data_IF_929857314636
#
_entry.id   IF_929857314636
#
_cell.length_a   1.000
_cell.length_b   1.000
_cell.length_c   1.000
_cell.angle_alpha   90.00
_cell.angle_beta   90.00
_cell.angle_gamma   90.00
#
_symmetry.space_group_name_H-M   'P 1'
#
loop_
_entity.id
_entity.type
_entity.pdbx_description
1 polymer ?
#
# COMPACT_ATOMS: atom_id res chain seq x y z
N UNK A 1 40.09 -74.14 -5.47
CA UNK A 1 39.64 -73.16 -4.48
C UNK A 1 40.28 -71.66 -5.73
N UNK A 2 38.92 -71.52 -6.42
CA UNK A 2 39.74 -70.45 -7.48
C UNK A 2 38.44 -69.11 -7.47
N UNK A 3 39.00 -67.56 -6.87
CA UNK A 3 38.24 -67.01 -6.80
C UNK A 3 36.99 -66.75 -7.62
N UNK A 4 36.09 -66.23 -7.26
CA UNK A 4 34.91 -65.57 -7.98
C UNK A 4 35.14 -64.34 -8.56
N UNK A 5 35.51 -63.47 -9.29
CA UNK A 5 35.58 -62.07 -9.64
C UNK A 5 34.60 -61.47 -9.79
N UNK A 6 33.44 -60.51 -9.00
CA UNK A 6 32.78 -59.79 -9.48
C UNK A 6 32.46 -58.85 -10.27
N UNK A 7 32.45 -58.82 -11.65
CA UNK A 7 31.94 -57.28 -12.25
C UNK A 7 31.24 -56.52 -12.10
N UNK A 8 31.59 -55.04 -11.44
CA UNK A 8 30.28 -54.23 -11.08
C UNK A 8 30.39 -53.77 -12.52
N UNK A 9 29.22 -53.77 -13.49
CA UNK A 9 28.78 -52.59 -14.70
C UNK A 9 28.28 -51.65 -14.06
N UNK A 10 29.16 -50.28 -14.18
CA UNK A 10 28.78 -49.09 -13.46
C UNK A 10 28.12 -48.77 -14.81
N UNK A 11 26.89 -48.33 -14.61
CA UNK A 11 25.57 -47.64 -15.71
C UNK A 11 25.53 -46.83 -14.92
N UNK A 12 26.30 -45.88 -16.47
CA UNK A 12 26.46 -44.61 -16.28
C UNK A 12 24.96 -43.63 -16.31
N UNK A 13 24.91 -42.69 -15.54
CA UNK A 13 23.41 -42.46 -14.81
C UNK A 13 23.28 -41.01 -15.29
N UNK A 14 22.32 -41.16 -16.70
CA UNK A 14 22.84 -39.80 -17.71
C UNK A 14 21.81 -38.78 -16.95
N UNK A 15 22.66 -37.84 -16.01
CA UNK A 15 21.91 -36.69 -15.30
C UNK A 15 21.56 -36.07 -16.83
N UNK A 16 20.26 -35.43 -16.95
CA UNK A 16 19.86 -34.71 -17.97
C UNK A 16 19.56 -33.33 -16.95
N UNK A 17 20.50 -32.72 -16.62
CA UNK A 17 20.19 -31.09 -16.03
C UNK A 17 19.40 -30.55 -17.02
N UNK A 18 17.96 -30.15 -17.17
CA UNK A 18 17.28 -29.47 -17.94
C UNK A 18 17.62 -28.19 -17.75
N UNK A 19 18.11 -27.47 -18.31
CA UNK A 19 18.35 -25.98 -17.72
C UNK A 19 17.25 -25.57 -18.61
N UNK A 20 15.94 -24.79 -17.82
CA UNK A 20 14.95 -23.93 -18.23
C UNK A 20 15.79 -23.20 -17.69
N UNK A 21 16.35 -22.17 -19.24
CA UNK A 21 16.34 -20.77 -19.28
C UNK A 21 14.91 -20.30 -19.19
N UNK A 22 15.12 -19.69 -17.56
CA UNK A 22 13.94 -18.65 -17.33
C UNK A 22 14.01 -17.47 -18.43
N UNK A 23 12.82 -18.02 -19.33
CA UNK A 23 12.35 -16.58 -20.14
C UNK A 23 12.02 -15.70 -19.31
N UNK A 24 12.88 -14.21 -19.13
CA UNK A 24 12.63 -13.04 -18.52
C UNK A 24 10.93 -12.59 -18.74
N UNK A 25 10.03 -13.36 -18.54
CA UNK A 25 8.60 -12.88 -18.87
C UNK A 25 8.72 -11.42 -18.34
N UNK A 26 8.02 -10.19 -19.30
CA UNK A 26 8.15 -9.17 -18.97
C UNK A 26 7.12 -9.19 -17.66
N UNK A 27 6.99 -7.76 -16.94
CA UNK A 27 5.48 -7.78 -15.79
C UNK A 27 4.70 -7.75 -16.70
N UNK A 28 3.41 -8.91 -16.08
CA UNK A 28 2.15 -8.69 -16.60
C UNK A 28 1.41 -8.70 -16.18
N UNK A 29 -0.25 -8.22 -16.91
CA UNK A 29 -1.05 -7.16 -16.30
C UNK A 29 -2.53 -8.26 -15.75
N UNK A 30 -2.56 -8.89 -14.52
CA UNK A 30 -3.73 -9.57 -13.86
C UNK A 30 -5.10 -8.87 -13.88
N UNK A 31 -5.78 -9.06 -14.28
CA UNK A 31 -7.10 -7.58 -14.56
C UNK A 31 -7.87 -8.56 -13.96
N UNK A 32 -9.15 -7.59 -12.64
CA UNK A 32 -9.95 -7.65 -11.82
C UNK A 32 -11.17 -7.51 -12.26
N UNK A 33 -12.20 -7.81 -11.94
CA UNK A 33 -13.59 -7.54 -12.07
C UNK A 33 -14.89 -7.59 -11.10
N UNK A 34 -15.07 -7.17 -10.93
CA UNK A 34 -16.54 -7.25 -10.27
C UNK A 34 -17.47 -8.95 -10.85
N UNK A 35 -17.76 -8.25 -11.85
CA UNK A 35 -18.59 -9.19 -12.95
C UNK A 35 -17.79 -10.06 -14.20
N UNK A 36 -18.19 -11.18 -14.62
CA UNK A 36 -17.89 -12.24 -14.96
C UNK A 36 -17.91 -11.41 -16.54
N UNK A 37 -18.97 -10.90 -16.70
CA UNK A 37 -19.26 -10.09 -18.56
C UNK A 37 -18.63 -9.25 -18.37
N UNK A 38 -17.24 -8.65 -17.21
CA UNK A 38 -16.95 -7.60 -17.55
C UNK A 38 -15.22 -7.59 -17.94
N UNK A 39 -15.20 -9.24 -18.57
CA UNK A 39 -13.62 -9.26 -19.54
C UNK A 39 -12.53 -9.55 -18.97
N UNK A 40 -12.56 -9.64 -17.31
CA UNK A 40 -11.34 -9.65 -16.87
C UNK A 40 -10.76 -11.05 -16.44
N UNK A 41 -9.88 -11.40 -16.01
CA UNK A 41 -9.18 -12.95 -15.68
C UNK A 41 -9.98 -13.74 -14.30
N UNK A 42 -9.76 -12.08 -13.35
CA UNK A 42 -10.55 -12.72 -12.10
C UNK A 42 -11.45 -11.75 -11.57
N UNK A 43 -12.25 -12.46 -10.52
CA UNK A 43 -13.06 -11.66 -9.73
C UNK A 43 -13.01 -11.52 -8.75
N UNK A 44 -11.43 -12.47 -7.71
CA UNK A 44 -10.83 -11.81 -6.31
C UNK A 44 -9.72 -11.08 -6.99
N UNK A 45 -9.41 -10.34 -5.81
CA UNK A 45 -8.31 -9.36 -6.20
C UNK A 45 -7.36 -10.53 -5.02
N UNK A 46 -8.04 -11.39 -4.43
CA UNK A 46 -6.60 -12.03 -3.65
C UNK A 46 -6.16 -13.05 -4.47
N UNK A 47 -7.24 -13.90 -5.40
CA UNK A 47 -6.75 -14.65 -6.38
C UNK A 47 -5.73 -14.25 -7.61
N UNK A 48 -5.92 -13.23 -8.08
CA UNK A 48 -5.26 -12.47 -8.73
C UNK A 48 -3.71 -12.24 -8.08
N UNK A 49 -3.54 -12.04 -6.87
CA UNK A 49 -2.45 -11.65 -6.21
C UNK A 49 -1.95 -12.93 -5.96
N UNK A 50 -2.52 -13.69 -5.63
CA UNK A 50 -1.87 -15.44 -5.73
C UNK A 50 -1.27 -16.01 -6.69
N UNK A 51 -2.11 -15.66 -7.94
CA UNK A 51 -1.41 -15.69 -9.25
C UNK A 51 -0.14 -15.22 -9.86
N UNK A 52 -0.29 -13.77 -9.08
CA UNK A 52 0.75 -12.81 -9.98
C UNK A 52 2.05 -13.30 -9.89
N UNK A 53 3.29 -12.99 -10.41
CA UNK A 53 4.65 -13.17 -10.17
C UNK A 53 4.81 -11.61 -9.35
N UNK A 54 6.18 -11.81 -8.78
CA UNK A 54 7.46 -10.69 -8.47
C UNK A 54 7.37 -9.53 -10.03
N UNK A 55 6.68 -8.10 -9.37
CA UNK A 55 7.00 -7.74 -10.62
C UNK A 55 5.49 -7.45 -11.04
N UNK A 56 4.53 -8.24 -11.36
CA UNK A 56 3.29 -8.60 -12.06
C UNK A 56 2.51 -6.67 -11.28
N UNK A 57 1.35 -6.60 -12.25
CA UNK A 57 0.37 -5.66 -11.77
C UNK A 57 -0.88 -6.23 -11.61
N UNK A 58 -1.24 -6.69 -10.52
CA UNK A 58 -3.16 -6.54 -9.94
C UNK A 58 -3.73 -5.11 -10.40
N UNK A 59 -4.51 -5.12 -11.63
CA UNK A 59 -4.84 -4.56 -12.21
C UNK A 59 -6.54 -4.07 -11.72
N UNK A 60 -7.32 -4.00 -11.13
CA UNK A 60 -8.54 -4.21 -10.58
C UNK A 60 -9.36 -2.67 -10.66
N UNK A 61 -10.52 -2.77 -11.98
CA UNK A 61 -11.38 -1.83 -12.31
C UNK A 61 -12.44 -1.72 -11.25
N UNK A 62 -12.96 -0.66 -11.37
CA UNK A 62 -14.25 -0.21 -10.35
C UNK A 62 -15.30 -1.08 -10.31
N UNK A 63 -15.61 -1.72 -8.81
CA UNK A 63 -16.45 -2.22 -8.79
C UNK A 63 -16.43 -2.20 -6.94
N UNK A 64 -17.13 -2.77 -6.05
CA UNK A 64 -17.49 -3.61 -4.91
C UNK A 64 -16.77 -4.56 -4.38
N UNK A 65 -15.60 -4.42 -3.92
CA UNK A 65 -15.37 -5.74 -3.73
C UNK A 65 -15.47 -6.04 -1.69
N UNK A 66 -15.46 -7.35 -1.07
CA UNK A 66 -15.39 -7.23 -0.05
C UNK A 66 -14.57 -8.20 1.03
N UNK A 67 -14.56 -8.13 2.24
CA UNK A 67 -13.10 -9.05 2.49
C UNK A 67 -11.98 -8.14 2.92
N UNK A 68 -10.80 -8.81 3.24
CA UNK A 68 -9.53 -8.35 3.30
C UNK A 68 -8.58 -8.37 2.36
N UNK A 69 -7.82 -8.23 1.73
CA UNK A 69 -6.64 -8.09 1.14
C UNK A 69 -5.26 -8.47 1.19
N UNK A 70 -4.66 -9.33 0.76
CA UNK A 70 -3.14 -9.66 1.89
C UNK A 70 -2.01 -9.82 0.41
N UNK A 71 -0.82 -8.79 0.26
CA UNK A 71 -0.18 -8.79 -0.47
C UNK A 71 0.93 -9.21 0.06
N UNK A 72 1.35 -10.22 -0.30
CA UNK A 72 2.63 -11.20 0.04
C UNK A 72 3.73 -10.89 -1.10
N UNK A 73 3.75 -10.60 -1.80
CA UNK A 73 4.67 -10.99 -3.12
C UNK A 73 4.62 -8.84 -3.72
N UNK A 74 6.05 -9.11 -4.06
CA UNK A 74 6.56 -7.29 -4.50
C UNK A 74 5.76 -7.23 -6.29
N UNK A 75 4.27 -6.82 -5.69
CA UNK A 75 3.91 -6.40 -7.12
C UNK A 75 3.36 -5.08 -7.26
N UNK A 76 2.67 -4.69 -8.40
CA UNK A 76 1.52 -3.51 -8.25
C UNK A 76 -0.38 -3.15 -7.86
N UNK A 77 -0.29 -3.42 -7.25
CA UNK A 77 -2.24 -2.98 -6.75
C UNK A 77 -2.21 -2.05 -7.08
N UNK A 78 -3.39 -1.93 -8.43
CA UNK A 78 -3.64 -0.65 -8.85
C UNK A 78 -5.03 -0.61 -9.37
N UNK A 79 -5.59 0.58 -9.29
CA UNK A 79 -6.90 0.49 -9.44
C UNK A 79 -7.04 1.43 -10.56
N UNK A 80 -8.46 1.06 -11.48
CA UNK A 80 -8.44 1.49 -12.84
C UNK A 80 -9.57 2.12 -12.55
N UNK A 81 -10.37 3.34 -12.53
CA UNK A 81 -11.39 4.12 -13.31
C UNK A 81 -12.04 3.37 -14.59
N UNK A 82 -12.79 2.74 -14.81
CA UNK A 82 -14.17 1.78 -15.49
C UNK A 82 -15.09 2.56 -16.62
N UNK A 83 -16.50 1.69 -15.50
CA UNK A 83 -17.49 2.30 -16.46
C UNK A 83 -17.70 3.51 -15.37
N UNK A 84 -17.21 4.03 -14.13
CA UNK A 84 -17.55 4.37 -12.97
C UNK A 84 -16.50 5.71 -12.81
N UNK A 85 -16.57 6.71 -12.30
CA UNK A 85 -16.03 7.61 -12.19
C UNK A 85 -15.35 7.44 -11.06
N UNK A 86 -15.54 6.36 -10.11
CA UNK A 86 -14.86 6.07 -8.54
C UNK A 86 -13.70 5.11 -9.27
N UNK A 87 -12.55 4.70 -8.25
CA UNK A 87 -11.86 3.61 -7.88
C UNK A 87 -12.21 2.55 -7.74
N UNK A 88 -11.88 1.49 -7.79
CA UNK A 88 -11.79 0.53 -6.93
C UNK A 88 -12.50 0.57 -5.55
N UNK A 89 -13.28 -0.15 -4.78
CA UNK A 89 -13.80 -0.09 -3.63
C UNK A 89 -13.57 -1.69 -2.76
N UNK A 90 -12.59 -1.68 -1.90
CA UNK A 90 -12.48 -2.67 -0.99
C UNK A 90 -13.09 -2.28 0.31
N UNK A 91 -14.52 -3.17 1.01
CA UNK A 91 -15.00 -3.13 2.20
C UNK A 91 -13.93 -3.72 3.12
N UNK A 92 -13.99 -3.85 4.00
CA UNK A 92 -13.16 -4.93 5.07
C UNK A 92 -14.29 -5.55 5.96
N UNK A 93 -15.60 -5.38 5.77
CA UNK A 93 -16.73 -5.75 6.43
C UNK A 93 -16.86 -5.74 8.00
N UNK A 94 -15.64 -4.72 8.53
CA UNK A 94 -15.72 -4.30 10.03
C UNK A 94 -14.36 -5.05 10.81
N UNK A 95 -13.89 -5.83 10.02
CA UNK A 95 -13.18 -6.90 10.83
C UNK A 95 -11.68 -6.64 9.41
N UNK A 96 -10.43 -6.81 10.59
CA UNK A 96 -9.23 -6.91 9.75
C UNK A 96 -9.06 -5.27 9.43
N UNK A 97 -7.83 -5.47 8.57
CA UNK A 97 -7.79 -4.48 7.68
C UNK A 97 -7.96 -4.49 5.97
N UNK A 98 -8.29 -3.58 5.54
CA UNK A 98 -8.48 -3.89 3.80
C UNK A 98 -7.92 -4.36 3.15
N UNK A 99 -6.59 -3.35 3.27
CA UNK A 99 -5.59 -4.11 2.58
C UNK A 99 -4.60 -4.40 3.71
N UNK A 100 -3.70 -5.44 3.48
CA UNK A 100 -2.35 -5.36 4.50
C UNK A 100 -1.11 -5.93 3.22
N UNK A 101 -0.29 -5.07 3.33
CA UNK A 101 1.02 -4.92 2.63
C UNK A 101 2.34 -5.21 3.53
N UNK A 102 2.17 -7.09 3.24
CA UNK A 102 3.26 -7.94 3.91
C UNK A 102 5.10 -8.25 3.36
N UNK A 103 4.96 -7.93 2.01
CA UNK A 103 5.94 -8.00 1.17
C UNK A 103 6.99 -6.84 0.79
N UNK A 104 7.81 -6.26 0.85
CA UNK A 104 8.62 -5.52 0.31
C UNK A 104 8.74 -5.14 -1.39
N UNK A 105 8.72 -3.82 -1.62
CA UNK A 105 8.82 -3.34 -3.43
C UNK A 105 7.16 -3.85 -3.67
N UNK A 106 6.02 -3.48 -2.61
CA UNK A 106 5.22 -3.10 -3.16
C UNK A 106 4.71 -1.91 -3.38
N UNK A 107 3.74 -2.04 -4.95
CA UNK A 107 3.19 -0.21 -5.16
C UNK A 107 1.35 -0.85 -4.97
N UNK A 108 0.87 0.06 -3.94
CA UNK A 108 -0.47 0.30 -3.95
C UNK A 108 -1.21 1.30 -4.27
N UNK A 109 -1.74 2.22 -5.35
CA UNK A 109 -2.43 3.17 -6.07
C UNK A 109 -3.85 2.75 -6.38
N UNK A 110 -4.34 4.11 -6.64
CA UNK A 110 -5.78 4.45 -6.84
C UNK A 110 -7.02 3.74 -6.41
N UNK A 111 -6.78 3.02 -5.08
CA UNK A 111 -7.74 1.94 -4.42
C UNK A 111 -8.44 3.09 -3.41
N UNK A 112 -10.29 2.60 -3.32
CA UNK A 112 -11.09 3.52 -1.92
C UNK A 112 -10.49 2.24 -1.18
N UNK A 113 -10.50 2.23 0.28
CA UNK A 113 -10.51 1.16 1.18
C UNK A 113 -11.79 1.60 2.49
N UNK A 114 -12.40 0.78 3.22
CA UNK A 114 -13.33 1.13 4.31
C UNK A 114 -13.62 0.18 5.13
N UNK A 115 -14.78 0.78 5.77
CA UNK A 115 -14.98 -0.15 7.22
C UNK A 115 -14.22 -1.37 7.61
N UNK A 116 -12.65 -0.88 8.24
CA UNK A 116 -11.84 -1.80 8.33
C UNK A 116 -12.26 -2.41 9.97
N UNK A 117 -11.59 -3.38 10.83
CA UNK A 117 -12.12 -3.72 11.82
C UNK A 117 -11.83 -2.15 13.25
N UNK A 118 -11.52 -2.12 14.42
CA UNK A 118 -10.92 -1.48 15.10
C UNK A 118 -10.35 -2.04 16.34
N UNK A 119 -9.75 -2.54 15.98
CA UNK A 119 -8.73 -3.37 16.60
C UNK A 119 -7.31 -2.71 16.43
N UNK A 120 -6.15 -2.18 17.59
CA UNK A 120 -4.64 -2.08 17.11
C UNK A 120 -4.43 -3.16 15.71
N UNK A 121 -4.00 -2.09 15.08
CA UNK A 121 -3.46 -2.49 13.57
C UNK A 121 -4.13 -2.29 13.04
N UNK A 122 -5.62 -2.55 13.03
CA UNK A 122 -6.81 -2.22 11.68
C UNK A 122 -6.76 -1.07 11.29
N UNK A 123 -6.50 -1.06 9.69
CA UNK A 123 -6.29 -0.20 9.11
C UNK A 123 -7.37 -0.24 7.75
N UNK A 124 -7.58 0.75 7.08
CA UNK A 124 -7.83 0.72 5.16
C UNK A 124 -7.02 0.22 4.58
N UNK A 125 -5.35 0.86 5.29
CA UNK A 125 -4.04 0.18 4.54
C UNK A 125 -3.17 -0.25 5.55
N UNK A 126 -3.21 -1.15 6.05
CA UNK A 126 -1.68 -1.63 6.70
C UNK A 126 -0.53 -1.98 6.12
N UNK A 127 0.96 -1.61 6.28
CA UNK A 127 1.94 -1.83 5.64
C UNK A 127 2.78 -1.91 7.01
N UNK A 128 3.22 -3.08 7.55
CA UNK A 128 4.46 -4.16 7.65
C UNK A 128 5.63 -4.53 6.90
N UNK A 129 5.75 -3.90 6.29
CA UNK A 129 7.14 -4.04 4.93
C UNK A 129 7.77 -2.50 4.90
N UNK A 130 8.40 -3.18 3.65
CA UNK A 130 9.65 -1.89 3.39
C UNK A 130 9.69 -1.42 2.00
N UNK A 131 10.42 -0.25 1.56
CA UNK A 131 10.39 -0.25 0.14
C UNK A 131 9.08 0.19 -0.90
N UNK A 132 8.26 0.22 -0.13
CA UNK A 132 6.70 0.36 -0.53
C UNK A 132 6.25 1.98 -0.88
N UNK A 133 5.57 1.62 -2.08
CA UNK A 133 4.86 2.87 -2.33
C UNK A 133 3.24 2.92 -2.24
N UNK A 134 2.86 3.84 -1.51
CA UNK A 134 1.20 4.16 -1.12
C UNK A 134 0.83 5.22 -1.41
N UNK A 135 0.25 5.40 -3.12
CA UNK A 135 -0.23 6.46 -3.38
C UNK A 135 -1.33 5.95 -3.65
N UNK A 136 -2.20 7.96 -3.87
CA UNK A 136 -3.44 7.79 -4.74
C UNK A 136 -4.71 6.86 -3.94
N UNK A 137 -4.61 6.56 -2.86
CA UNK A 137 -5.80 5.67 -2.28
C UNK A 137 -6.40 6.72 -1.11
N UNK A 138 -7.60 6.15 -1.42
CA UNK A 138 -8.60 6.89 -0.45
C UNK A 138 -9.32 6.09 0.96
N UNK A 139 -8.85 6.32 2.01
CA UNK A 139 -8.99 5.64 3.11
C UNK A 139 -9.91 6.09 3.91
N UNK A 140 -11.20 5.89 4.34
CA UNK A 140 -12.25 6.36 3.90
C UNK A 140 -13.04 5.56 5.18
N UNK A 141 -13.64 6.21 6.45
CA UNK A 141 -14.52 5.02 7.06
C UNK A 141 -14.11 3.84 8.17
N UNK A 142 -13.16 3.79 7.87
CA UNK A 142 -12.41 2.85 8.94
C UNK A 142 -12.43 3.01 10.26
N UNK A 143 -12.72 1.77 11.25
CA UNK A 143 -12.59 1.86 12.62
C UNK A 143 -11.45 1.65 13.25
N UNK A 144 -10.38 1.67 12.85
CA UNK A 144 -8.99 2.25 12.75
C UNK A 144 -8.22 3.58 12.03
N UNK A 145 -7.04 2.93 11.68
CA UNK A 145 -6.16 4.17 10.92
C UNK A 145 -6.71 3.92 9.58
N UNK A 146 -6.99 4.97 9.10
CA UNK A 146 -6.51 4.90 7.40
C UNK A 146 -5.88 4.45 6.74
N UNK A 147 -4.20 4.76 6.97
CA UNK A 147 -3.32 4.30 6.51
C UNK A 147 -2.31 4.22 8.14
N UNK A 148 -1.53 3.04 7.90
CA UNK A 148 -0.84 2.35 9.24
C UNK A 148 0.52 2.02 8.24
N UNK A 149 1.43 2.13 9.06
CA UNK A 149 3.35 1.99 8.81
C UNK A 149 3.47 1.46 10.13
N UNK A 150 3.49 0.22 10.66
CA UNK A 150 4.00 -0.60 11.74
C UNK A 150 5.52 -1.30 11.40
N UNK A 151 6.88 -0.47 11.92
CA UNK A 151 8.06 -0.71 11.79
C UNK A 151 8.55 -1.06 10.32
N UNK A 152 7.82 -0.03 9.69
CA UNK A 152 8.30 0.16 7.99
C UNK A 152 9.36 0.80 7.81
N UNK A 153 9.97 0.81 6.78
CA UNK A 153 11.33 1.44 6.27
C UNK A 153 11.32 2.30 4.98
N UNK A 154 11.62 3.00 4.75
CA UNK A 154 12.05 3.83 3.30
C UNK A 154 10.57 3.36 2.41
N UNK A 155 9.98 3.29 3.20
CA UNK A 155 8.19 3.40 2.12
C UNK A 155 7.94 5.15 1.76
N UNK A 156 7.14 5.20 0.84
CA UNK A 156 6.92 6.62 -0.13
C UNK A 156 5.21 6.77 0.43
N UNK A 157 4.69 7.33 1.31
CA UNK A 157 3.28 7.98 1.59
C UNK A 157 2.67 9.14 0.43
N UNK A 158 2.04 9.01 -0.45
CA UNK A 158 1.69 9.88 -1.32
C UNK A 158 0.73 10.56 -1.66
N UNK A 159 0.13 11.75 -1.86
CA UNK A 159 -0.81 11.79 -2.65
C UNK A 159 -2.72 11.35 -2.45
N UNK A 160 -2.37 10.31 -0.54
CA UNK A 160 -3.49 9.68 -0.62
C UNK A 160 -4.53 10.45 0.57
N UNK A 161 -5.60 10.20 0.26
CA UNK A 161 -6.47 10.97 1.38
C UNK A 161 -7.47 10.19 2.40
N UNK A 162 -6.87 10.43 3.66
CA UNK A 162 -7.14 9.99 5.18
C UNK A 162 -8.67 10.39 5.30
N UNK A 163 -9.79 10.10 5.38
CA UNK A 163 -10.78 10.84 6.09
C UNK A 163 -11.85 9.99 6.76
N UNK A 164 -12.42 10.45 8.09
CA UNK A 164 -13.36 10.25 8.72
C UNK A 164 -13.06 8.76 9.70
N UNK A 165 -11.67 8.66 9.78
CA UNK A 165 -11.25 7.72 10.53
C UNK A 165 -11.01 7.35 12.15
N UNK A 166 -10.71 6.62 12.67
CA UNK A 166 -9.87 7.36 14.24
C UNK A 166 -8.77 7.71 14.03
N UNK A 167 -7.97 7.28 13.35
CA UNK A 167 -6.23 7.91 12.73
C UNK A 167 -6.39 8.02 11.54
N UNK A 168 -5.96 9.10 10.75
CA UNK A 168 -5.66 9.22 9.47
C UNK A 168 -4.15 8.48 9.19
N UNK A 169 -3.17 8.95 9.07
CA UNK A 169 -2.16 7.84 9.07
C UNK A 169 -1.41 8.07 10.54
N UNK A 170 -1.01 7.02 10.55
CA UNK A 170 -0.15 6.74 11.65
C UNK A 170 1.16 5.82 11.45
N UNK A 171 1.83 6.27 11.89
CA UNK A 171 3.26 5.37 12.19
C UNK A 171 4.25 4.78 13.56
N UNK A 172 3.86 3.85 13.61
CA UNK A 172 4.04 2.71 14.71
C UNK A 172 5.51 2.35 14.57
N UNK A 173 6.43 2.87 15.50
CA UNK A 173 7.72 2.25 15.19
C UNK A 173 8.48 2.22 14.10
N UNK A 174 8.09 3.04 12.71
CA UNK A 174 8.39 3.14 11.34
C UNK A 174 9.88 4.21 11.70
N UNK A 175 10.71 3.60 10.54
CA UNK A 175 12.11 4.86 10.09
C UNK A 175 11.72 5.18 8.66
N UNK A 176 12.46 6.15 8.75
CA UNK A 176 13.32 6.45 7.16
C UNK A 176 11.82 6.39 5.89
N UNK A 177 10.65 6.69 6.68
CA UNK A 177 9.47 6.99 5.33
C UNK A 177 9.19 8.35 4.95
N UNK A 178 8.96 8.54 4.08
CA UNK A 178 9.10 9.95 3.66
C UNK A 178 6.77 10.25 3.52
N UNK A 179 6.66 11.00 3.74
CA UNK A 179 5.06 11.43 3.92
C UNK A 179 4.76 12.78 3.08
N UNK A 180 3.98 12.77 1.41
CA UNK A 180 3.83 14.35 1.26
C UNK A 180 2.32 13.81 0.42
N UNK A 181 1.92 15.45 0.14
CA UNK A 181 0.51 15.55 -0.41
C UNK A 181 -0.66 14.87 -0.01
N UNK A 182 -0.49 14.22 1.46
CA UNK A 182 -1.54 13.77 1.84
C UNK A 182 -2.49 14.41 2.32
N UNK A 183 -3.60 14.47 2.03
CA UNK A 183 -4.97 15.03 2.68
C UNK A 183 -5.64 14.10 4.27
N UNK A 184 -5.54 14.88 5.26
CA UNK A 184 -5.67 14.35 6.24
C UNK A 184 -7.30 15.32 6.40
N UNK A 185 -8.12 14.71 7.15
CA UNK A 185 -9.21 15.67 7.48
C UNK A 185 -10.81 14.85 8.25
N UNK A 186 -11.29 15.57 9.08
CA UNK A 186 -12.51 14.78 9.99
C UNK A 186 -11.79 13.50 10.61
N UNK A 187 -10.80 12.69 10.89
CA UNK A 187 -9.96 11.88 11.24
C UNK A 187 -10.01 12.38 13.22
N UNK A 188 -10.77 11.27 13.67
CA UNK A 188 -10.31 11.83 15.85
C UNK A 188 -8.68 12.00 15.84
N UNK A 189 -7.35 11.72 15.38
CA UNK A 189 -6.42 12.02 15.12
C UNK A 189 -6.13 12.28 13.80
N UNK A 190 -5.37 13.36 12.89
CA UNK A 190 -5.23 13.06 11.71
C UNK A 190 -3.83 12.87 10.96
N UNK A 191 -2.93 13.21 12.45
CA UNK A 191 -1.93 12.03 12.37
C UNK A 191 -0.64 11.65 13.30
N UNK A 192 -0.17 10.64 13.32
CA UNK A 192 0.50 10.04 14.72
C UNK A 192 2.20 9.21 13.94
N UNK A 193 3.16 10.09 14.96
CA UNK A 193 4.38 9.58 14.44
C UNK A 193 5.39 9.14 15.67
N UNK A 194 5.74 8.17 16.25
CA UNK A 194 6.31 7.57 17.34
C UNK A 194 8.00 7.21 17.23
N UNK A 195 7.64 7.25 15.27
CA UNK A 195 9.26 7.24 14.82
C UNK A 195 10.65 8.23 14.44
N UNK A 196 11.05 7.88 13.41
CA UNK A 196 12.17 9.44 12.80
C UNK A 196 11.57 8.69 11.23
N UNK A 197 10.58 10.04 10.81
CA UNK A 197 10.12 10.20 9.38
C UNK A 197 10.19 11.52 9.06
N UNK A 198 9.78 11.79 7.92
CA UNK A 198 10.07 13.04 6.88
C UNK A 198 8.67 12.81 6.50
N UNK A 199 7.88 14.40 7.02
CA UNK A 199 6.31 14.44 6.71
C UNK A 199 6.04 15.73 5.36
N UNK A 200 7.60 15.13 4.76
CA UNK A 200 7.44 16.03 3.51
C UNK A 200 8.55 16.11 2.78
N UNK A 201 8.44 16.23 1.45
CA UNK A 201 9.36 15.75 0.92
C UNK A 201 10.58 16.85 0.15
N UNK A 202 10.54 18.00 0.85
CA UNK A 202 11.88 19.17 0.64
C UNK A 202 10.93 20.31 -0.49
N UNK A 203 9.99 20.17 -0.98
CA UNK A 203 9.14 21.29 -1.51
C UNK A 203 7.68 20.91 -1.39
N UNK A 204 7.42 19.97 -0.52
CA UNK A 204 5.88 20.31 -0.15
C UNK A 204 5.53 19.31 1.04
N UNK A 205 4.48 19.41 1.70
CA UNK A 205 4.17 18.69 2.95
C UNK A 205 2.78 18.07 2.84
N UNK A 206 2.10 18.19 3.98
CA UNK A 206 0.63 17.22 3.74
C UNK A 206 -0.63 18.23 4.17
N UNK A 207 -1.40 18.22 4.28
CA UNK A 207 -2.84 19.16 4.79
C UNK A 207 -3.26 18.00 6.25
N UNK A 208 -3.75 18.96 7.33
CA UNK A 208 -4.51 18.71 8.35
C UNK A 208 -5.53 19.11 8.65
N UNK A 209 -6.71 19.09 8.38
CA UNK A 209 -7.72 19.75 9.17
C UNK A 209 -7.94 20.38 10.44
N UNK A 210 -7.17 19.35 11.47
CA UNK A 210 -7.31 20.16 13.02
C UNK A 210 -5.81 21.31 12.95
N UNK A 211 -5.10 21.61 11.93
CA UNK A 211 -4.33 22.15 11.76
C UNK A 211 -4.14 23.31 10.91
N UNK A 212 -4.63 24.92 11.61
CA UNK A 212 -4.83 26.30 11.32
C UNK A 212 -3.08 26.96 10.94
N UNK A 213 -3.21 27.60 9.78
CA UNK A 213 -2.14 28.42 9.78
C UNK A 213 -2.16 29.02 8.95
N UNK A 214 -0.80 30.32 8.79
CA UNK A 214 -1.23 31.28 7.77
C UNK A 214 -0.16 31.35 6.74
N UNK A 215 -0.52 31.75 5.41
CA UNK A 215 0.61 31.53 4.43
C UNK A 215 0.44 33.11 3.62
N UNK A 216 1.55 33.54 4.22
CA UNK A 216 1.43 34.94 3.92
C UNK A 216 2.22 35.68 2.72
N UNK A 217 2.93 34.36 2.13
CA UNK A 217 3.65 34.85 0.51
C UNK A 217 2.23 34.37 -0.43
N UNK A 218 1.01 34.06 0.03
CA UNK A 218 -0.18 33.13 -0.94
C UNK A 218 1.06 31.68 -2.04
N UNK A 219 1.60 31.06 -1.56
CA UNK A 219 2.22 29.90 -2.09
C UNK A 219 1.62 28.53 -2.20
N UNK A 220 0.52 28.56 -0.97
CA UNK A 220 -0.40 27.44 -0.69
C UNK A 220 0.79 27.03 0.24
N UNK A 221 1.69 26.90 1.21
CA UNK A 221 2.11 26.15 2.26
C UNK A 221 2.26 27.34 3.21
N UNK A 222 1.89 26.22 4.57
CA UNK A 222 2.01 26.93 5.84
C UNK A 222 3.44 27.87 6.18
N UNK A 223 3.44 29.17 6.63
CA UNK A 223 4.90 29.46 7.03
C UNK A 223 4.99 28.90 8.60
N UNK A 224 4.35 28.65 9.29
CA UNK A 224 4.68 27.49 10.56
C UNK A 224 4.48 26.29 10.17
N UNK A 225 6.13 25.56 10.40
CA UNK A 225 6.25 23.98 10.67
C UNK A 225 5.24 23.30 11.74
N UNK A 226 4.07 21.97 11.38
CA UNK A 226 3.31 21.02 11.84
C UNK A 226 4.22 20.13 12.82
N UNK A 227 4.33 20.44 14.11
CA UNK A 227 4.67 19.12 14.61
C UNK A 227 4.06 17.70 14.88
N UNK A 228 4.33 16.88 14.61
CA UNK A 228 3.67 15.62 14.30
C UNK A 228 3.40 14.61 15.80
N UNK A 229 2.29 14.73 16.53
CA UNK A 229 2.46 13.47 17.67
C UNK A 229 3.01 12.40 17.72
N UNK A 230 3.26 12.40 18.70
CA UNK A 230 4.08 11.10 19.06
C UNK A 230 5.60 10.79 19.56
N UNK A 231 6.23 12.12 18.35
CA UNK A 231 7.40 11.75 18.72
C UNK A 231 8.70 13.04 18.21
N UNK A 232 9.33 12.95 17.87
CA UNK A 232 9.95 14.72 17.35
C UNK A 232 10.19 15.02 15.49
N UNK A 233 8.82 14.38 14.96
CA UNK A 233 9.20 14.59 13.68
C UNK A 233 8.16 15.68 13.50
N UNK A 234 8.41 16.25 12.21
CA UNK A 234 7.94 17.42 11.87
C UNK A 234 7.90 17.19 10.48
N UNK A 235 6.39 18.09 9.87
CA UNK A 235 6.10 18.39 8.60
C UNK A 235 6.52 20.20 8.15
N UNK A 236 7.61 19.97 7.66
CA UNK A 236 8.46 21.88 7.20
C UNK A 236 7.69 22.21 6.47
N UNK A 237 6.59 21.51 5.73
CA UNK A 237 5.93 22.51 4.65
C UNK A 237 4.76 22.10 4.49
N UNK A 238 3.61 22.10 5.44
CA UNK A 238 2.55 21.54 5.64
C UNK A 238 1.62 22.71 4.38
N UNK A 239 0.48 21.67 3.66
CA UNK A 239 -0.22 22.66 3.27
C UNK A 239 -1.48 23.20 3.76
N UNK A 240 -1.91 24.33 3.00
CA UNK A 240 -2.89 25.15 3.06
C UNK A 240 -3.95 24.51 2.94
N UNK A 241 -5.32 25.01 3.44
CA UNK A 241 -6.85 24.37 3.09
C UNK A 241 -6.60 24.76 1.85
N UNK A 242 -6.39 25.95 1.20
CA UNK A 242 -6.77 26.85 0.10
C UNK A 242 -6.24 25.59 -1.22
N UNK A 243 -5.15 25.29 -0.88
CA UNK A 243 -3.68 24.47 -1.68
C UNK A 243 -4.38 22.77 -2.11
N UNK A 244 -5.20 22.67 -0.72
CA UNK A 244 -5.81 21.39 -0.39
C UNK A 244 -7.18 20.96 -0.93
N UNK A 245 -7.34 22.33 -1.28
CA UNK A 245 -8.95 21.78 -2.01
C UNK A 245 -8.61 22.02 -3.63
N UNK A 246 -7.64 22.46 -4.10
CA UNK A 246 -7.86 22.63 -5.75
C UNK A 246 -6.95 21.33 -6.28
#
# INVERSE_FOLDING_TARGET
>A
MIKKERKITSGLALLVVLIAAGVAQGAVTLKVCECKACGCQYLSIQEAIEWASPGDTVLVRSGNFHGNVNISKPIILRGEKWRSDQFPLINADGKGSAITVGADMVTVENMRVTNSGNQSGDAGIRVISNNDIIIGNFASGNGGAGIILERARNCTVSANVAMDNNRGICLATSEGNRLFNNKLYNNIEDAFDDGKNRWDNGTVGNYYASFSCTDEDDDGICDLARHIPGGASVDALPLTCAAALG
#
